data_IF_460615353143
#
_entry.id   IF_460615353143
#
_cell.length_a   1.000
_cell.length_b   1.000
_cell.length_c   1.000
_cell.angle_alpha   90.00
_cell.angle_beta   90.00
_cell.angle_gamma   90.00
#
_symmetry.space_group_name_H-M   'P 1'
#
loop_
_entity.id
_entity.type
_entity.pdbx_description
1 polymer ?
#
# COMPACT_ATOMS: atom_id res chain seq x y z
N UNK A 1 23.43 -16.99 -2.44
CA UNK A 1 22.23 -17.94 -2.54
C UNK A 1 21.41 -17.39 -1.77
N UNK A 2 20.30 -16.14 -2.37
CA UNK A 2 19.18 -15.91 -1.93
C UNK A 2 18.64 -17.16 -1.55
N UNK A 3 17.84 -16.66 0.27
CA UNK A 3 17.12 -18.04 1.20
C UNK A 3 15.65 -17.91 -0.08
N UNK A 4 14.89 -18.88 0.29
CA UNK A 4 13.55 -19.33 -0.12
C UNK A 4 12.53 -18.40 0.27
N UNK A 5 13.06 -17.81 1.49
CA UNK A 5 12.04 -16.40 2.31
C UNK A 5 12.29 -15.84 1.75
N UNK A 6 13.17 -14.86 1.12
CA UNK A 6 13.39 -14.12 0.36
C UNK A 6 12.34 -13.95 -1.00
N UNK A 7 12.65 -15.22 -1.97
CA UNK A 7 11.84 -15.31 -3.08
C UNK A 7 10.48 -15.65 -2.66
N UNK A 8 9.65 -15.63 -1.63
CA UNK A 8 7.84 -15.27 -1.11
C UNK A 8 8.25 -14.22 -0.61
N UNK A 9 8.81 -13.35 -0.06
CA UNK A 9 8.84 -11.80 0.10
C UNK A 9 8.65 -11.11 -1.22
N UNK A 10 9.35 -11.35 -1.80
CA UNK A 10 9.60 -10.66 -3.60
C UNK A 10 8.53 -11.43 -4.19
N UNK A 11 7.83 -12.37 -4.34
CA UNK A 11 6.94 -13.48 -5.05
C UNK A 11 5.38 -12.99 -4.48
N UNK A 12 4.26 -11.82 -3.31
CA UNK A 12 3.49 -11.25 -3.42
C UNK A 12 3.14 -10.37 -4.78
N UNK A 13 3.15 -10.55 -5.72
CA UNK A 13 3.06 -9.58 -6.25
C UNK A 13 1.54 -10.65 -7.27
N UNK A 14 0.91 -9.89 -7.59
CA UNK A 14 -0.47 -10.46 -7.99
C UNK A 14 -0.08 -10.51 -9.37
N UNK A 15 -1.32 -11.42 -10.42
CA UNK A 15 -0.67 -11.65 -11.57
C UNK A 15 -1.27 -10.35 -12.38
N UNK A 16 -0.29 -9.54 -13.05
CA UNK A 16 -0.09 -8.88 -14.00
C UNK A 16 -1.06 -8.81 -14.86
N UNK A 17 -2.10 -8.51 -15.18
CA UNK A 17 -2.70 -7.77 -16.48
C UNK A 17 -2.85 -7.13 -17.13
N UNK A 18 -1.70 -6.74 -18.18
CA UNK A 18 -1.44 -5.44 -18.91
C UNK A 18 -2.67 -5.11 -19.94
N UNK A 19 -2.31 -3.68 -19.20
CA UNK A 19 -3.88 -2.70 -19.90
C UNK A 19 -4.83 -2.42 -18.78
N UNK A 20 -4.98 -2.86 -17.53
CA UNK A 20 -5.51 -2.75 -17.01
C UNK A 20 -5.29 -1.67 -15.84
N UNK A 21 -6.33 -0.73 -15.23
CA UNK A 21 -6.03 0.18 -14.47
C UNK A 21 -5.20 -0.77 -13.43
N UNK A 22 -4.88 0.04 -12.43
CA UNK A 22 -4.15 -0.42 -11.13
C UNK A 22 -4.55 -0.09 -9.81
N UNK A 23 -5.24 -1.15 -9.31
CA UNK A 23 -5.21 -0.49 -7.85
C UNK A 23 -4.01 -1.02 -6.74
N UNK A 24 -3.52 0.20 -6.13
CA UNK A 24 -2.00 -0.06 -5.17
C UNK A 24 -2.49 0.10 -4.17
N UNK A 25 -2.20 -0.98 -3.24
CA UNK A 25 -2.90 -0.74 -1.88
C UNK A 25 -1.18 -0.62 -1.19
N UNK A 26 -1.21 0.12 0.16
CA UNK A 26 0.09 0.31 0.62
C UNK A 26 -0.31 0.16 2.03
N UNK A 27 0.30 -0.75 2.70
CA UNK A 27 -0.36 -1.22 3.69
C UNK A 27 0.64 -1.40 5.16
N UNK A 28 0.48 -1.93 6.45
CA UNK A 28 1.60 -2.68 7.30
C UNK A 28 0.99 -4.14 6.92
N UNK A 29 0.70 -4.90 8.03
CA UNK A 29 0.74 -5.83 8.33
C UNK A 29 -1.18 -6.07 8.01
N UNK A 30 -1.66 -5.22 8.25
CA UNK A 30 -3.13 -5.13 7.74
C UNK A 30 -3.62 -5.66 6.28
N UNK A 31 -2.74 -5.01 6.05
CA UNK A 31 -2.83 -5.12 4.13
C UNK A 31 -2.84 -6.81 3.49
N UNK A 32 -2.38 -7.51 4.81
CA UNK A 32 -1.56 -8.58 3.63
C UNK A 32 -3.04 -9.74 3.39
N UNK A 33 -2.48 -10.08 1.81
CA UNK A 33 -3.37 -10.84 1.35
C UNK A 33 -4.62 -10.07 0.39
N UNK A 34 -4.59 -8.99 0.91
CA UNK A 34 -5.97 -8.13 0.12
C UNK A 34 -5.56 -7.90 -1.29
N UNK A 35 -4.58 -8.22 -1.77
CA UNK A 35 -4.72 -7.41 -3.34
C UNK A 35 -4.56 -9.03 -3.97
N UNK A 36 -4.11 -10.12 -3.67
CA UNK A 36 -4.47 -11.31 -3.96
C UNK A 36 -5.58 -12.09 -3.99
N UNK A 37 -6.35 -11.57 -2.66
CA UNK A 37 -7.89 -11.38 -2.99
C UNK A 37 -8.38 -11.16 -3.68
N UNK A 38 -8.41 -9.40 -3.74
CA UNK A 38 -9.44 -9.10 -4.91
C UNK A 38 -8.96 -9.50 -6.55
N UNK A 39 -7.38 -9.86 -6.79
CA UNK A 39 -7.70 -10.12 -7.73
C UNK A 39 -7.97 -11.78 -8.48
N UNK A 40 -8.54 -12.66 -7.21
CA UNK A 40 -9.10 -13.78 -7.43
C UNK A 40 -11.08 -13.62 -7.53
N UNK A 41 -11.42 -12.20 -6.72
CA UNK A 41 -12.60 -12.36 -7.15
C UNK A 41 -13.24 -11.24 -8.57
N UNK A 42 -12.68 -10.65 -8.48
CA UNK A 42 -12.94 -9.55 -9.85
C UNK A 42 -11.62 -9.69 -10.97
N UNK A 43 -11.74 -9.16 -12.12
CA UNK A 43 -10.70 -9.54 -12.92
C UNK A 43 -10.98 -7.60 -13.70
N UNK A 44 -11.74 -7.00 -13.21
CA UNK A 44 -11.68 -5.52 -13.82
C UNK A 44 -10.61 -4.35 -13.44
N UNK A 45 -9.69 -4.74 -13.05
CA UNK A 45 -8.42 -4.22 -12.60
C UNK A 45 -7.42 -4.86 -11.91
N UNK A 46 -6.08 -4.05 -12.32
CA UNK A 46 -5.05 -5.24 -11.27
C UNK A 46 -4.96 -4.87 -9.67
N UNK A 47 -4.93 -5.28 -9.16
CA UNK A 47 -4.20 -4.96 -7.34
C UNK A 47 -3.17 -5.44 -7.08
N UNK A 48 -2.57 -4.35 -6.67
CA UNK A 48 -0.93 -4.34 -6.77
C UNK A 48 -0.87 -3.88 -4.65
N UNK A 49 0.06 -4.91 -3.85
CA UNK A 49 -0.02 -4.99 -1.91
C UNK A 49 1.24 -4.29 -2.09
N UNK A 50 1.84 -3.28 -1.42
CA UNK A 50 2.90 -2.81 -0.96
C UNK A 50 2.55 -3.00 0.38
N UNK A 51 3.38 -4.41 1.13
CA UNK A 51 2.93 -4.78 2.43
C UNK A 51 4.49 -4.71 3.03
N UNK A 52 4.31 -3.77 4.10
CA UNK A 52 5.35 -3.91 5.30
C UNK A 52 5.57 -4.28 6.74
N UNK A 53 5.27 -5.28 6.70
CA UNK A 53 4.59 -5.69 8.79
C UNK A 53 5.41 -4.59 9.64
N UNK A 54 4.55 -4.74 10.61
CA UNK A 54 5.87 -3.66 11.64
C UNK A 54 6.06 -2.39 10.99
N UNK A 55 6.02 -1.86 10.18
CA UNK A 55 5.66 -0.81 9.47
C UNK A 55 5.01 0.45 9.67
N UNK A 56 6.34 1.64 10.08
CA UNK A 56 5.18 2.81 10.67
C UNK A 56 4.71 3.52 9.03
N UNK A 57 4.09 4.88 9.18
CA UNK A 57 3.30 5.25 8.01
C UNK A 57 4.32 5.74 6.67
N UNK A 58 5.21 6.16 7.39
CA UNK A 58 6.85 6.69 6.65
C UNK A 58 7.19 5.34 5.81
N UNK A 59 7.12 4.51 6.26
CA UNK A 59 8.37 3.18 5.67
C UNK A 59 6.52 2.64 4.77
N UNK A 60 5.31 2.61 4.89
CA UNK A 60 4.45 2.55 4.12
C UNK A 60 4.03 3.19 3.10
N UNK A 61 3.94 4.12 3.48
CA UNK A 61 4.31 5.18 2.10
C UNK A 61 5.06 6.53 1.44
N UNK A 62 5.91 5.23 1.11
CA UNK A 62 7.57 5.38 0.31
C UNK A 62 7.26 5.92 -0.80
N UNK A 63 7.39 7.25 -1.75
CA UNK A 63 7.28 7.08 -2.99
C UNK A 63 8.08 6.33 -3.93
N UNK A 64 8.58 5.36 -3.69
CA UNK A 64 9.85 4.91 -4.11
C UNK A 64 8.64 3.79 -4.55
N UNK A 65 7.56 3.19 -4.33
CA UNK A 65 6.54 2.59 -4.50
C UNK A 65 5.40 2.70 -5.50
N UNK A 66 5.15 4.09 -5.40
CA UNK A 66 4.55 4.61 -6.28
C UNK A 66 5.49 4.82 -7.63
N UNK A 67 6.74 5.37 -7.79
CA UNK A 67 7.13 5.61 -9.02
C UNK A 67 8.10 4.36 -9.88
N UNK A 68 7.78 2.71 -8.86
CA UNK A 68 8.35 1.82 -9.40
C UNK A 68 6.88 0.98 -10.05
N UNK A 69 5.55 1.35 -9.57
CA UNK A 69 4.44 0.88 -10.30
C UNK A 69 4.10 1.69 -11.33
N UNK A 70 4.54 3.06 -11.40
CA UNK A 70 4.72 4.08 -12.58
C UNK A 70 2.74 4.36 -12.59
N UNK A 71 1.95 4.53 -11.30
CA UNK A 71 1.43 4.59 -11.19
C UNK A 71 1.22 6.37 -11.90
N UNK A 72 -0.64 5.88 -12.39
CA UNK A 72 -1.31 6.97 -13.77
C UNK A 72 -2.37 7.44 -13.16
N UNK A 73 -2.89 8.56 -13.51
CA UNK A 73 -4.29 9.05 -12.95
C UNK A 73 -5.87 8.24 -13.40
N UNK A 74 -5.65 7.43 -13.63
CA UNK A 74 -6.57 6.36 -14.00
C UNK A 74 -6.61 5.20 -12.81
N UNK A 75 -5.40 5.27 -12.24
CA UNK A 75 -5.11 4.43 -11.04
C UNK A 75 -6.01 4.90 -9.77
N UNK A 76 -5.69 3.44 -8.97
CA UNK A 76 -6.53 4.24 -7.48
C UNK A 76 -4.91 3.93 -6.28
N UNK A 77 -5.01 4.66 -5.51
CA UNK A 77 -4.04 4.30 -3.93
C UNK A 77 -4.94 4.21 -3.07
N UNK A 78 -4.57 3.22 -2.20
CA UNK A 78 -5.38 2.76 -1.42
C UNK A 78 -4.11 2.53 0.38
N UNK A 79 -4.67 3.69 0.67
CA UNK A 79 -3.59 3.98 2.14
C UNK A 79 -4.40 3.41 3.50
N UNK A 80 -3.41 2.33 3.81
CA UNK A 80 -3.58 1.75 5.01
C UNK A 80 -2.52 1.88 5.85
N UNK A 81 -2.41 3.08 6.80
CA UNK A 81 -1.09 2.97 7.66
C UNK A 81 -1.73 3.71 8.91
N UNK A 82 -0.58 3.92 9.89
CA UNK A 82 -0.99 4.36 10.56
C UNK A 82 -1.11 3.65 12.43
N UNK A 83 -0.99 2.52 12.03
CA UNK A 83 -2.07 1.30 13.35
C UNK A 83 -0.05 1.62 13.98
N UNK A 84 0.69 1.18 13.68
CA UNK A 84 2.35 1.25 14.22
C UNK A 84 2.94 2.29 14.83
N UNK A 85 2.24 3.44 14.51
CA UNK A 85 2.89 4.79 14.74
C UNK A 85 1.97 5.23 15.77
N UNK A 86 1.05 4.97 16.25
CA UNK A 86 -0.19 5.01 17.44
C UNK A 86 0.27 4.57 17.80
N UNK A 87 0.60 3.06 17.91
CA UNK A 87 0.83 2.00 18.87
C UNK A 87 2.28 2.59 19.76
N UNK A 88 2.98 2.95 18.93
CA UNK A 88 4.06 4.16 19.61
C UNK A 88 3.87 5.63 19.98
N UNK A 89 2.77 6.16 20.56
CA UNK A 89 2.40 7.76 20.81
C UNK A 89 3.12 8.43 19.39
N UNK A 90 3.12 7.56 18.44
CA UNK A 90 3.32 8.96 17.31
C UNK A 90 2.42 9.52 16.46
N UNK A 91 0.72 9.13 16.86
CA UNK A 91 0.06 9.48 15.94
C UNK A 91 -0.02 10.89 15.00
N UNK A 92 0.63 11.62 15.43
CA UNK A 92 1.21 13.13 14.92
C UNK A 92 1.81 12.63 13.59
N UNK A 93 2.72 12.04 13.84
CA UNK A 93 3.52 11.48 12.68
C UNK A 93 2.77 10.47 11.91
N UNK A 94 2.19 9.72 12.35
CA UNK A 94 1.13 9.51 11.12
C UNK A 94 0.03 10.39 10.24
N UNK A 95 -0.09 11.03 10.95
CA UNK A 95 -1.01 13.22 10.08
C UNK A 95 -0.08 13.58 9.37
N UNK A 96 1.25 13.67 9.61
CA UNK A 96 2.40 13.92 9.23
C UNK A 96 2.65 13.73 8.24
N UNK A 97 2.93 12.38 7.98
CA UNK A 97 3.10 11.43 6.70
C UNK A 97 2.16 11.20 5.66
N UNK A 98 1.13 10.96 6.08
CA UNK A 98 0.06 10.76 5.17
C UNK A 98 -0.16 12.22 4.44
N UNK A 99 -0.64 13.34 5.17
CA UNK A 99 -0.31 14.41 4.61
C UNK A 99 0.50 15.26 3.28
N UNK A 100 2.20 14.89 4.36
CA UNK A 100 2.59 15.15 3.25
C UNK A 100 3.03 14.20 2.08
N UNK A 101 2.68 13.09 1.76
CA UNK A 101 2.30 11.88 0.81
C UNK A 101 0.93 12.41 -0.11
N UNK A 102 0.22 12.74 0.42
CA UNK A 102 -1.01 13.19 -0.37
C UNK A 102 -0.55 14.73 -1.53
N UNK A 103 0.56 15.32 -0.36
CA UNK A 103 0.84 16.32 -1.42
C UNK A 103 1.77 15.89 -2.51
N UNK A 104 2.26 15.02 -2.22
CA UNK A 104 3.00 14.43 -3.58
C UNK A 104 2.31 14.10 -4.57
N UNK A 105 1.60 13.05 -3.84
CA UNK A 105 0.59 12.29 -5.08
C UNK A 105 -0.11 13.18 -5.56
N UNK A 106 -0.31 14.52 -5.86
CA UNK A 106 -0.90 15.45 -6.71
C UNK A 106 -0.30 15.79 -8.21
N UNK A 107 0.98 15.40 -8.11
CA UNK A 107 1.42 14.92 -9.57
C UNK A 107 1.09 13.75 -10.21
N UNK A 108 0.42 12.50 -9.78
CA UNK A 108 -0.19 11.43 -10.72
C UNK A 108 -1.28 11.91 -11.02
N UNK A 109 -1.66 13.10 -10.37
CA UNK A 109 -3.14 13.38 -10.47
C UNK A 109 -4.12 12.12 -10.59
N UNK A 110 -3.57 11.13 -9.27
CA UNK A 110 -4.51 10.02 -8.86
C UNK A 110 -5.49 9.79 -7.82
N UNK A 111 -6.94 8.77 -8.06
CA UNK A 111 -7.54 8.65 -6.89
C UNK A 111 -6.79 7.92 -5.72
N UNK A 112 -6.97 8.65 -4.92
CA UNK A 112 -6.59 8.41 -3.59
C UNK A 112 -7.92 7.52 -2.00
N UNK A 113 -8.02 6.40 -2.12
CA UNK A 113 -8.54 6.43 -0.88
C UNK A 113 -7.73 5.97 0.41
N UNK A 114 -8.20 7.07 1.31
CA UNK A 114 -7.57 6.58 2.67
C UNK A 114 -8.67 5.57 3.91
N UNK A 115 -7.98 4.51 4.74
CA UNK A 115 -9.29 3.46 5.17
C UNK A 115 -8.39 3.99 6.68
N UNK A 116 -9.68 3.69 7.52
CA UNK A 116 -9.43 4.25 8.91
C UNK A 116 -8.19 2.95 9.53
N UNK A 117 -7.85 3.24 10.47
CA UNK A 117 -6.94 2.60 11.10
C UNK A 117 -7.83 1.02 11.97
N UNK A 118 -7.31 -0.05 11.65
CA UNK A 118 -7.90 -1.04 12.62
C UNK A 118 -7.63 -1.02 13.65
N UNK A 119 -9.07 -1.22 14.35
CA UNK A 119 -8.77 -0.77 16.05
C UNK A 119 -8.22 -2.30 16.18
N UNK A 120 -6.84 -2.04 17.13
CA UNK A 120 -6.72 -2.88 18.48
C UNK A 120 -7.19 -3.10 19.15
N UNK A 121 -8.17 -4.68 19.24
CA UNK A 121 -8.87 -4.60 20.70
C UNK A 121 -7.18 -5.20 21.20
N UNK A 122 -6.56 -4.45 22.71
CA UNK A 122 -5.69 -5.20 23.10
C UNK A 122 -6.77 -5.57 24.69
#
# INVERSE_FOLDING_TARGET
>A
MEDETTKNVLNYIGKKHPGKNKLLICSDSHGRNIAWNINNIQNSFEAVGYVKPGGGSEQVLSTLNFDKEKIKNEDVLVLMCGANDVAKNEAQRAVSNITKTLEKLKRYNANVILVDLPTRLT
#
